data_IF_019309201358
#
_entry.id   IF_019309201358
#
_cell.length_a   1.000
_cell.length_b   1.000
_cell.length_c   1.000
_cell.angle_alpha   90.00
_cell.angle_beta   90.00
_cell.angle_gamma   90.00
#
_symmetry.space_group_name_H-M   'P 1'
#
loop_
_entity.id
_entity.type
_entity.pdbx_description
1 polymer ?
#
# COMPACT_ATOMS: atom_id res chain seq x y z
N UNK A 1 -15.59 -9.38 -9.07
CA UNK A 1 -14.83 -8.48 -9.63
C UNK A 1 -14.38 -6.79 -8.47
N UNK A 2 -14.82 -7.18 -7.11
CA UNK A 2 -14.46 -6.56 -6.40
C UNK A 2 -13.14 -7.19 -5.30
N UNK A 3 -13.40 -8.35 -5.00
CA UNK A 3 -12.31 -9.60 -4.27
C UNK A 3 -10.95 -9.43 -5.17
N UNK A 4 -11.24 -9.44 -6.51
CA UNK A 4 -10.09 -9.55 -7.22
C UNK A 4 -9.12 -8.34 -7.29
N UNK A 5 -10.40 -7.07 -7.18
CA UNK A 5 -9.52 -5.68 -6.72
C UNK A 5 -8.62 -5.28 -5.52
N UNK A 6 -9.34 -5.91 -4.57
CA UNK A 6 -9.29 -5.58 -3.60
C UNK A 6 -7.55 -6.63 -3.28
N UNK A 7 -7.75 -7.58 -3.45
CA UNK A 7 -6.19 -8.31 -3.81
C UNK A 7 -5.47 -8.12 -4.26
N UNK A 8 -5.83 -7.76 -5.56
CA UNK A 8 -4.53 -6.95 -6.48
C UNK A 8 -3.84 -5.38 -5.58
N UNK A 9 -4.78 -4.40 -5.31
CA UNK A 9 -4.27 -3.46 -4.39
C UNK A 9 -3.37 -3.96 -3.74
N UNK A 10 -3.87 -5.00 -2.27
CA UNK A 10 -3.16 -5.05 -1.60
C UNK A 10 -1.74 -5.77 -1.74
N UNK A 11 -2.24 -6.56 -2.60
CA UNK A 11 -0.86 -7.14 -3.30
C UNK A 11 0.36 -6.32 -3.86
N UNK A 12 -0.37 -5.26 -4.53
CA UNK A 12 0.79 -3.94 -5.36
C UNK A 12 0.97 -3.31 -4.07
N UNK A 13 0.20 -2.79 -3.25
CA UNK A 13 0.89 -2.28 -2.16
C UNK A 13 2.29 -2.75 -1.06
N UNK A 14 1.87 -4.21 -1.34
CA UNK A 14 2.98 -4.45 -0.32
C UNK A 14 4.00 -5.03 -0.75
N UNK A 15 4.38 -5.10 -2.56
CA UNK A 15 5.03 -5.18 -3.00
C UNK A 15 5.98 -3.76 -3.74
N UNK A 16 4.90 -2.85 -3.47
CA UNK A 16 5.97 -1.37 -3.46
C UNK A 16 6.30 -1.34 -2.05
N UNK A 17 6.03 -1.73 -0.85
CA UNK A 17 6.53 -1.29 0.25
C UNK A 17 7.84 -2.02 0.40
N UNK A 18 7.93 -3.74 0.17
CA UNK A 18 8.78 -4.08 0.09
C UNK A 18 9.81 -3.77 -0.94
N UNK A 19 9.65 -3.13 -1.94
CA UNK A 19 10.63 -2.56 -2.72
C UNK A 19 11.55 -1.37 -2.08
N UNK A 20 10.75 -0.48 -1.23
CA UNK A 20 11.64 0.35 -0.49
C UNK A 20 11.66 0.09 0.81
N UNK A 21 12.04 -1.08 1.25
CA UNK A 21 12.88 -1.89 2.44
C UNK A 21 11.82 -1.63 3.17
N UNK A 22 10.29 -1.21 3.49
CA UNK A 22 9.57 -1.53 4.60
C UNK A 22 9.56 0.45 5.11
N UNK A 23 9.99 1.70 3.77
CA UNK A 23 9.46 2.83 4.17
C UNK A 23 8.52 3.44 3.23
N UNK A 24 7.59 3.26 4.54
CA UNK A 24 6.01 3.73 4.13
C UNK A 24 6.22 5.00 3.74
N UNK A 25 6.79 6.09 3.72
CA UNK A 25 7.05 7.52 3.55
C UNK A 25 7.39 7.48 2.20
N UNK A 26 8.65 6.78 1.72
CA UNK A 26 8.89 6.90 0.17
C UNK A 26 7.98 6.00 -0.71
N UNK A 27 7.33 4.63 -0.46
CA UNK A 27 6.33 4.41 -0.75
C UNK A 27 4.86 5.37 -0.99
N UNK A 28 4.83 5.90 -0.35
CA UNK A 28 3.98 6.84 -0.43
C UNK A 28 3.97 7.71 -1.29
N UNK A 29 5.28 8.68 -1.15
CA UNK A 29 5.21 9.40 -2.34
C UNK A 29 5.65 9.22 -3.79
N UNK A 30 6.16 7.51 -4.24
CA UNK A 30 6.19 7.05 -5.34
C UNK A 30 4.32 6.96 -5.90
N UNK A 31 4.13 6.21 -5.17
CA UNK A 31 2.62 6.42 -5.68
C UNK A 31 1.75 7.41 -5.60
N UNK A 32 1.76 8.26 -5.39
CA UNK A 32 1.87 9.57 -5.36
C UNK A 32 0.20 9.61 -3.71
N UNK A 33 0.40 8.84 -2.67
CA UNK A 33 -0.41 8.91 -1.93
C UNK A 33 0.18 9.51 -0.67
N UNK A 34 -0.89 10.58 0.28
CA UNK A 34 -0.19 11.08 1.50
C UNK A 34 -0.30 9.94 2.52
N UNK A 35 1.09 9.94 3.25
CA UNK A 35 1.71 8.95 3.97
C UNK A 35 0.22 8.07 5.01
N UNK A 36 -0.05 8.83 5.64
CA UNK A 36 -1.40 8.76 6.68
C UNK A 36 -2.66 8.24 6.33
N UNK A 37 -2.69 8.44 4.61
CA UNK A 37 -3.93 7.51 3.85
C UNK A 37 -2.81 6.36 3.26
N UNK A 38 -2.04 5.99 3.20
CA UNK A 38 -1.47 4.63 2.63
C UNK A 38 -1.40 4.26 3.91
N UNK A 39 -1.24 4.37 5.41
CA UNK A 39 -0.80 3.84 6.62
C UNK A 39 -2.52 3.64 7.20
N UNK A 40 -3.42 4.26 6.91
CA UNK A 40 -5.02 3.77 6.97
C UNK A 40 -5.38 2.72 6.34
N UNK A 41 -4.89 2.80 5.02
CA UNK A 41 -5.21 1.61 3.59
C UNK A 41 -4.42 0.41 4.39
N UNK A 42 -3.15 0.01 4.71
CA UNK A 42 -2.88 -0.73 5.04
C UNK A 42 -3.07 -1.68 6.60
N UNK A 43 -3.85 -0.65 7.29
CA UNK A 43 -4.31 -1.01 8.36
C UNK A 43 -5.83 -1.93 7.82
N UNK A 44 -6.74 -1.26 7.09
CA UNK A 44 -7.75 -1.61 6.72
C UNK A 44 -7.31 -2.85 5.79
N UNK A 45 -6.65 -3.00 5.20
CA UNK A 45 -5.88 -4.30 4.55
C UNK A 45 -5.26 -5.25 5.42
N UNK A 46 -5.62 -5.05 6.59
CA UNK A 46 -4.94 -6.25 7.84
C UNK A 46 -3.46 -6.68 7.57
N UNK A 47 -2.81 -5.45 6.89
CA UNK A 47 -1.06 -5.22 6.82
C UNK A 47 -1.01 -4.26 7.87
#
# INVERSE_FOLDING_TARGET
LREAREQFEKDYLIAQINRFGGNISKTAEFIGMERSALHRKLKSLGV
#
